data_IF_444540877016
#
_entry.id   IF_444540877016
#
_cell.length_a   1.000
_cell.length_b   1.000
_cell.length_c   1.000
_cell.angle_alpha   90.00
_cell.angle_beta   90.00
_cell.angle_gamma   90.00
#
_symmetry.space_group_name_H-M   'P 1'
#
loop_
_entity.id
_entity.type
_entity.pdbx_description
1 polymer ?
#
# COMPACT_ATOMS: atom_id res chain seq x y z
N UNK A 1 18.92 13.45 7.12
CA UNK A 1 17.47 12.63 7.33
C UNK A 1 17.59 11.06 7.13
N UNK A 2 18.00 10.12 7.74
CA UNK A 2 17.71 8.77 6.85
C UNK A 2 16.70 8.45 6.40
N UNK A 3 17.12 8.06 4.65
CA UNK A 3 15.89 8.10 4.02
C UNK A 3 15.12 6.58 4.52
N UNK A 4 15.52 5.65 4.67
CA UNK A 4 15.78 3.95 5.25
C UNK A 4 14.65 4.13 6.56
N UNK A 5 14.96 5.14 7.52
CA UNK A 5 13.77 5.49 8.69
C UNK A 5 12.28 5.80 8.29
N UNK A 6 12.02 7.00 6.70
CA UNK A 6 11.10 7.11 6.59
C UNK A 6 9.93 5.90 5.55
N UNK A 7 10.89 5.27 5.01
CA UNK A 7 10.78 4.20 4.32
C UNK A 7 10.25 2.91 4.77
N UNK A 8 10.70 3.17 5.90
CA UNK A 8 10.15 2.02 7.16
C UNK A 8 8.80 2.24 8.03
N UNK A 9 8.77 3.68 8.12
CA UNK A 9 7.30 4.34 8.60
C UNK A 9 6.77 4.19 7.85
N UNK A 10 6.92 4.83 6.23
CA UNK A 10 5.48 5.00 5.16
C UNK A 10 5.02 2.89 5.35
N UNK A 11 5.94 2.11 5.16
CA UNK A 11 5.62 0.70 4.74
C UNK A 11 4.70 0.39 6.04
N UNK A 12 5.09 0.80 7.69
CA UNK A 12 4.37 0.52 8.88
C UNK A 12 3.17 1.28 8.94
N UNK A 13 2.89 2.22 8.41
CA UNK A 13 1.75 3.06 8.50
C UNK A 13 0.69 2.51 7.13
N UNK A 14 1.18 2.10 5.90
CA UNK A 14 0.20 1.32 5.00
C UNK A 14 -0.17 -0.18 6.17
N UNK A 15 0.74 -0.83 6.16
CA UNK A 15 0.54 -2.00 6.77
C UNK A 15 -0.33 -2.12 8.01
N UNK A 16 -0.58 -0.82 9.17
CA UNK A 16 -1.61 -0.71 10.16
C UNK A 16 -3.01 -0.38 8.96
N UNK A 17 -3.05 0.33 7.60
CA UNK A 17 -4.46 0.62 7.36
C UNK A 17 -4.89 -0.87 6.32
N UNK A 18 -4.13 -1.73 6.37
CA UNK A 18 -4.30 -2.93 5.62
C UNK A 18 -4.67 -3.71 6.61
N UNK A 19 -4.34 -4.01 7.78
CA UNK A 19 -4.24 -4.80 9.11
C UNK A 19 -5.59 -4.38 9.97
N UNK A 20 -6.32 -4.51 10.58
CA UNK A 20 -7.20 -4.46 11.71
C UNK A 20 -6.55 -4.87 13.17
N UNK A 21 -5.69 -4.97 12.93
CA UNK A 21 -4.81 -4.65 14.30
C UNK A 21 -3.46 -3.53 14.43
N UNK A 22 -3.71 -2.59 15.27
CA UNK A 22 -2.69 -1.66 15.04
C UNK A 22 -2.27 -1.82 15.94
N UNK A 23 -1.84 -2.56 16.52
CA UNK A 23 -0.82 -2.97 17.87
C UNK A 23 0.12 -3.31 17.25
N UNK A 24 1.80 -3.15 17.59
CA UNK A 24 2.85 -3.35 17.01
C UNK A 24 3.39 -4.83 17.90
N UNK A 25 2.56 -5.16 18.59
CA UNK A 25 3.00 -6.72 19.14
C UNK A 25 1.84 -7.65 19.02
N UNK A 26 1.07 -7.49 18.55
CA UNK A 26 -0.25 -8.52 18.10
C UNK A 26 0.09 -8.75 16.33
N UNK A 27 0.74 -7.75 15.74
CA UNK A 27 1.18 -7.99 14.47
C UNK A 27 2.23 -8.00 13.69
N UNK A 28 2.63 -9.69 13.41
CA UNK A 28 3.98 -10.54 13.67
C UNK A 28 4.99 -9.58 12.22
N UNK A 29 4.25 -9.06 11.16
CA UNK A 29 4.09 -8.36 9.61
C UNK A 29 5.15 -6.94 10.08
N UNK A 30 4.43 -6.41 11.07
CA UNK A 30 5.12 -5.25 11.98
C UNK A 30 6.66 -5.44 12.52
N UNK A 31 6.12 -6.13 13.59
CA UNK A 31 7.58 -7.12 14.55
C UNK A 31 8.97 -7.39 13.56
N UNK A 32 8.23 -8.37 12.43
CA UNK A 32 9.43 -8.47 11.04
C UNK A 32 10.55 -7.18 10.69
N UNK A 33 9.26 -5.98 9.85
CA UNK A 33 9.52 -5.13 9.58
C UNK A 33 10.84 -4.37 10.72
N UNK A 34 10.35 -4.12 12.18
CA UNK A 34 11.22 -3.51 12.66
C UNK A 34 12.85 -4.46 12.79
N UNK A 35 12.56 -6.08 12.96
CA UNK A 35 13.91 -6.65 13.07
C UNK A 35 14.45 -6.35 11.75
N UNK A 36 13.87 -6.37 10.58
CA UNK A 36 14.50 -6.27 9.72
C UNK A 36 15.80 -5.29 9.37
N UNK A 37 14.93 -4.47 9.86
CA UNK A 37 15.49 -3.02 9.84
C UNK A 37 16.47 -2.31 11.04
N UNK A 38 16.09 -3.20 12.41
CA UNK A 38 17.45 -3.54 13.10
C UNK A 38 19.16 -4.01 12.42
N UNK A 39 18.45 -5.24 11.85
CA UNK A 39 19.45 -6.34 11.41
C UNK A 39 20.57 -5.90 10.30
N UNK A 40 19.61 -4.21 10.04
CA UNK A 40 20.36 -3.74 8.25
C UNK A 40 20.84 -2.78 8.93
N UNK A 41 21.01 -2.11 10.01
CA UNK A 41 21.31 -1.18 10.75
C UNK A 41 22.50 -0.47 10.96
N UNK A 42 23.41 -0.15 9.47
CA UNK A 42 24.85 0.21 9.25
C UNK A 42 25.65 -0.79 10.18
N UNK A 43 26.19 -2.25 10.17
CA UNK A 43 27.15 -2.58 10.93
C UNK A 43 28.40 -2.73 9.85
N UNK A 44 29.59 -2.29 10.42
CA UNK A 44 30.86 -1.93 9.89
C UNK A 44 31.44 -2.65 8.58
N UNK A 45 30.67 -4.02 8.50
CA UNK A 45 30.84 -4.73 7.58
C UNK A 45 30.59 -4.78 5.74
N UNK A 46 29.66 -4.12 6.02
CA UNK A 46 28.43 -4.12 5.06
C UNK A 46 28.22 -2.81 4.14
N UNK A 47 29.10 -1.90 3.79
CA UNK A 47 29.66 -0.69 3.51
C UNK A 47 28.37 -0.30 1.54
N UNK A 48 28.00 -1.06 1.20
CA UNK A 48 27.33 -0.57 0.23
C UNK A 48 26.05 -1.41 -0.10
N UNK A 49 25.90 -2.71 -0.34
CA UNK A 49 25.30 -3.45 -1.13
C UNK A 49 23.88 -3.55 -0.21
N UNK A 50 24.14 -4.43 1.53
CA UNK A 50 22.74 -4.12 1.89
C UNK A 50 21.86 -3.00 2.61
N UNK A 51 22.38 -1.83 2.52
CA UNK A 51 21.46 -0.46 2.84
C UNK A 51 20.98 -0.20 1.37
N UNK A 52 21.16 -0.34 0.28
CA UNK A 52 20.26 -0.24 -0.98
C UNK A 52 19.64 -1.84 -1.17
N UNK A 53 19.86 -2.99 -0.33
CA UNK A 53 18.97 -4.38 -0.21
C UNK A 53 17.76 -3.92 0.49
N UNK A 54 17.86 -3.25 1.97
CA UNK A 54 16.46 -3.01 2.53
C UNK A 54 15.84 -1.79 2.28
N UNK A 55 16.62 -0.62 1.47
CA UNK A 55 15.85 0.04 0.96
C UNK A 55 14.74 -0.26 -0.51
N UNK A 56 15.48 -1.22 -1.20
CA UNK A 56 14.93 -1.45 -2.48
C UNK A 56 13.62 -2.59 -1.55
N UNK A 57 14.06 -3.49 -1.06
CA UNK A 57 13.04 -4.35 -0.34
C UNK A 57 11.86 -3.25 0.01
N UNK A 58 12.26 -2.73 0.85
CA UNK A 58 11.33 -2.12 1.77
C UNK A 58 10.41 -1.22 0.94
N UNK A 59 10.95 -0.29 -0.34
CA UNK A 59 10.26 0.04 -1.61
C UNK A 59 9.47 -1.30 -2.41
N UNK A 60 9.48 -2.01 -2.65
CA UNK A 60 8.78 -3.35 -3.08
C UNK A 60 7.82 -3.65 -2.28
N UNK A 61 7.97 -3.77 -1.09
CA UNK A 61 6.60 -3.90 -0.23
C UNK A 61 5.58 -3.06 -0.24
N UNK A 62 6.12 -1.34 0.50
CA UNK A 62 5.20 -0.57 0.03
C UNK A 62 4.79 -0.46 -1.56
N UNK A 63 5.19 -0.77 -2.42
CA UNK A 63 4.76 -0.95 -3.96
C UNK A 63 3.41 -1.86 -3.91
N UNK A 64 3.65 -2.83 -3.30
CA UNK A 64 2.84 -4.15 -3.78
C UNK A 64 1.46 -3.76 -2.44
N UNK A 65 1.61 -3.12 -1.40
CA UNK A 65 0.51 -2.99 -0.06
C UNK A 65 -0.37 -2.09 -0.90
N UNK A 66 0.31 -0.68 -1.52
CA UNK A 66 -0.44 0.53 -2.05
C UNK A 66 -0.87 -0.51 -3.61
N UNK A 67 -0.46 -1.18 -4.30
CA UNK A 67 -1.51 -1.80 -5.58
C UNK A 67 -2.67 -2.68 -5.18
N UNK A 68 -1.70 -3.33 -3.83
CA UNK A 68 -3.12 -3.90 -3.53
C UNK A 68 -4.45 -3.11 -3.23
N UNK A 69 -3.88 -2.02 -2.19
CA UNK A 69 -5.07 -1.18 -1.89
C UNK A 69 -5.98 -0.77 -3.48
N UNK A 70 -5.12 -0.16 -4.54
CA UNK A 70 -5.80 0.26 -5.70
C UNK A 70 -6.37 -0.74 -6.20
N UNK A 71 -6.24 -1.80 -6.25
CA UNK A 71 -6.89 -3.18 -7.29
C UNK A 71 -8.35 -3.37 -6.15
N UNK A 72 -8.38 -3.21 -4.79
CA UNK A 72 -9.50 -3.24 -4.07
C UNK A 72 -10.31 -2.20 -4.14
N UNK A 73 -9.60 -0.92 -4.38
CA UNK A 73 -10.79 0.34 -4.55
C UNK A 73 -10.99 -0.07 -6.22
N UNK A 74 -10.43 0.09 -7.49
CA UNK A 74 -10.75 -0.85 -8.83
C UNK A 74 -11.97 -1.76 -8.67
N UNK A 75 -11.80 -2.47 -7.91
CA UNK A 75 -12.68 -3.86 -7.67
C UNK A 75 -13.84 -3.60 -7.30
N UNK A 76 -14.07 -2.41 -6.09
CA UNK A 76 -15.46 -2.04 -5.60
C UNK A 76 -15.96 -0.85 -6.74
N UNK A 77 -15.31 -0.21 -7.43
CA UNK A 77 -15.66 0.62 -8.33
C UNK A 77 -16.61 -0.16 -9.47
N UNK A 78 -15.54 -1.16 -10.22
CA UNK A 78 -16.09 -1.60 -11.58
C UNK A 78 -16.31 -2.92 -11.05
N UNK A 79 -16.80 -4.23 -9.78
CA UNK A 79 -17.21 -5.70 -9.69
C UNK A 79 -18.72 -4.96 -10.01
N UNK A 80 -18.82 -6.30 -11.02
CA UNK A 80 -20.66 -6.27 -10.56
C UNK A 80 -20.94 -6.46 -9.71
N UNK A 81 -21.98 -5.66 -9.27
CA UNK A 81 -22.69 -5.78 -7.95
C UNK A 81 -24.17 -5.87 -8.10
N UNK A 82 -24.39 -6.83 -9.16
CA UNK A 82 -26.02 -7.49 -10.02
C UNK A 82 -25.61 -6.39 -10.72
N UNK A 83 -27.73 -6.02 -11.57
CA UNK A 83 -27.68 -5.38 -12.36
C UNK A 83 -27.59 -4.01 -11.85
N UNK A 84 -26.95 -2.81 -12.67
CA UNK A 84 -27.01 -1.68 -12.24
C UNK A 84 -27.99 -0.93 -13.42
N UNK A 85 -28.32 0.57 -12.31
CA UNK A 85 -28.97 1.09 -13.60
C UNK A 85 -28.59 1.96 -14.78
N UNK A 86 -29.04 2.84 -15.29
CA UNK A 86 -28.59 2.98 -16.83
C UNK A 86 -27.79 4.29 -16.76
N UNK A 87 -28.49 5.00 -15.10
CA UNK A 87 -27.83 6.56 -14.94
C UNK A 87 -26.35 6.09 -14.18
N UNK A 88 -26.17 5.10 -13.23
CA UNK A 88 -25.35 4.86 -12.70
C UNK A 88 -23.89 4.01 -13.67
N UNK A 89 -24.55 3.36 -14.91
CA UNK A 89 -23.79 3.09 -15.77
C UNK A 89 -23.13 4.16 -16.22
N UNK A 90 -23.71 5.00 -17.06
CA UNK A 90 -23.73 6.28 -17.53
C UNK A 90 -22.65 7.04 -17.04
N UNK A 91 -22.74 7.19 -15.72
CA UNK A 91 -21.75 8.12 -14.72
C UNK A 91 -20.40 7.10 -14.71
N UNK A 92 -20.95 6.05 -14.48
CA UNK A 92 -19.63 4.86 -14.02
C UNK A 92 -18.33 5.20 -15.34
N UNK A 93 -18.60 5.30 -16.39
CA UNK A 93 -17.99 5.16 -17.71
C UNK A 93 -17.86 6.69 -18.33
N UNK A 94 -18.32 7.48 -17.53
CA UNK A 94 -17.76 8.96 -17.84
C UNK A 94 -19.28 9.94 -18.95
N UNK A 95 -20.23 8.81 -19.25
CA UNK A 95 -21.28 9.27 -20.07
C UNK A 95 -22.36 10.42 -19.17
N UNK A 96 -23.00 11.30 -19.53
CA UNK A 96 -24.18 12.26 -19.31
C UNK A 96 -25.50 11.18 -19.78
N UNK A 97 -26.81 11.33 -19.14
CA UNK A 97 -27.88 10.82 -20.15
C UNK A 97 -28.72 12.48 -21.03
N UNK A 98 -29.34 11.74 -21.71
CA UNK A 98 -29.65 12.98 -23.19
C UNK A 98 -30.50 13.54 -22.29
N UNK A 99 -31.34 13.88 -20.83
CA UNK A 99 -31.80 15.06 -19.96
C UNK A 99 -31.05 15.45 -19.20
N UNK A 100 -29.76 14.74 -19.17
CA UNK A 100 -28.89 15.72 -18.21
C UNK A 100 -28.42 17.04 -18.41
N UNK A 101 -28.30 18.55 -18.09
CA UNK A 101 -27.65 19.79 -18.59
C UNK A 101 -26.42 19.69 -19.21
N UNK A 102 -26.48 20.32 -20.18
CA UNK A 102 -24.99 20.06 -20.88
C UNK A 102 -23.74 20.71 -20.11
#
# INVERSE_FOLDING_TARGET
MNNNIKIIRSLAQELRRVSQNKSIKENAMLQYIMEQAHAHKETSQILCKAREELKNLAEMYLCYLKSQQACKEIHKQYSGKGERSIKETADLVGFKLPHDPK
#
